data_IF_985258067045
#
_entry.id   IF_985258067045
#
_cell.length_a   1.000
_cell.length_b   1.000
_cell.length_c   1.000
_cell.angle_alpha   90.00
_cell.angle_beta   90.00
_cell.angle_gamma   90.00
#
_symmetry.space_group_name_H-M   'P 1'
#
loop_
_entity.id
_entity.type
_entity.pdbx_description
1 polymer ?
#
# COMPACT_ATOMS: atom_id res chain seq x y z
N UNK A 1 -10.76 -13.92 1.54
CA UNK A 1 -10.03 -12.59 1.20
C UNK A 1 -8.19 -12.96 0.83
N UNK A 2 -8.00 -12.12 -0.01
CA UNK A 2 -6.78 -12.46 -0.54
C UNK A 2 -6.10 -11.27 0.35
N UNK A 3 -4.70 -11.15 1.36
CA UNK A 3 -4.17 -10.13 2.12
C UNK A 3 -3.91 -8.97 1.28
N UNK A 4 -3.75 -7.82 1.83
CA UNK A 4 -3.41 -6.82 1.16
C UNK A 4 -2.28 -6.68 0.20
N UNK A 5 -1.36 -7.42 1.49
CA UNK A 5 0.39 -6.85 0.50
C UNK A 5 0.67 -8.15 -0.44
N UNK A 6 -0.51 -9.17 -0.12
CA UNK A 6 -0.18 -9.78 -2.00
C UNK A 6 -0.59 -9.05 -2.53
N UNK A 7 -1.73 -8.67 -2.55
CA UNK A 7 -2.36 -7.40 -3.44
C UNK A 7 -1.09 -6.36 -4.23
N UNK A 8 -0.51 -5.87 -3.32
CA UNK A 8 0.52 -4.62 -3.55
C UNK A 8 1.46 -5.69 -4.42
N UNK A 9 2.00 -6.48 -4.37
CA UNK A 9 2.86 -7.55 -5.14
C UNK A 9 2.23 -7.62 -6.33
N UNK A 10 1.15 -8.01 -6.34
CA UNK A 10 0.32 -8.50 -8.03
C UNK A 10 -0.05 -7.16 -8.68
N UNK A 11 -0.57 -6.32 -7.83
CA UNK A 11 -1.54 -5.47 -8.99
C UNK A 11 -0.36 -4.23 -8.85
N UNK A 12 -0.74 -3.62 -10.36
CA UNK A 12 -0.22 -2.22 -10.50
C UNK A 12 -1.41 -0.81 -10.05
N UNK A 13 -0.98 0.18 -9.79
CA UNK A 13 -1.69 1.59 -9.71
C UNK A 13 -3.14 1.50 -9.80
N UNK A 14 -3.12 0.93 -10.83
CA UNK A 14 -4.55 0.97 -11.68
C UNK A 14 -5.71 -0.64 -11.47
N UNK A 15 -4.67 -1.58 -11.44
CA UNK A 15 -5.42 -2.28 -10.54
C UNK A 15 -5.63 -2.22 -9.12
N UNK A 16 -4.81 -1.87 -8.03
CA UNK A 16 -5.38 -1.38 -6.77
C UNK A 16 -6.63 -0.22 -6.87
N UNK A 17 -6.54 0.90 -7.68
CA UNK A 17 -7.38 1.61 -7.85
C UNK A 17 -8.79 0.78 -8.02
N UNK A 18 -8.93 -0.46 -8.86
CA UNK A 18 -10.40 -1.04 -9.44
C UNK A 18 -10.87 -1.64 -7.92
N UNK A 19 -9.96 -2.42 -7.04
CA UNK A 19 -10.16 -3.08 -6.02
C UNK A 19 -11.09 -1.83 -4.77
N UNK A 20 -10.40 -0.83 -5.23
CA UNK A 20 -10.89 0.31 -4.12
C UNK A 20 -12.36 0.79 -4.66
N UNK A 21 -12.16 1.12 -5.98
CA UNK A 21 -13.58 1.48 -6.85
C UNK A 21 -14.54 0.51 -6.19
N UNK A 22 -14.44 -0.88 -6.65
CA UNK A 22 -15.36 -2.37 -6.32
C UNK A 22 -15.91 -2.32 -4.93
N UNK A 23 -15.08 -1.25 -3.55
CA UNK A 23 -15.40 -1.46 -2.13
C UNK A 23 -14.86 -3.07 -1.90
N UNK A 24 -14.03 -3.35 -2.80
CA UNK A 24 -13.21 -5.09 -1.78
C UNK A 24 -12.17 -5.08 -1.30
N UNK A 25 -11.25 -3.59 -1.29
CA UNK A 25 -10.89 -3.12 -0.05
C UNK A 25 -10.77 -1.73 0.08
N UNK A 26 -10.74 -1.40 1.63
CA UNK A 26 -10.83 0.29 1.98
C UNK A 26 -9.61 0.73 1.15
N UNK A 27 -10.08 2.06 1.36
CA UNK A 27 -8.54 3.29 0.64
C UNK A 27 -7.58 3.10 2.10
N UNK A 28 -8.36 3.08 3.17
CA UNK A 28 -7.36 3.30 4.20
C UNK A 28 -6.68 2.22 4.80
N UNK A 29 -7.10 0.90 4.52
CA UNK A 29 -6.40 0.01 4.84
C UNK A 29 -4.97 -0.46 3.68
N UNK A 30 -5.73 0.38 2.37
CA UNK A 30 -4.50 0.00 1.19
C UNK A 30 -3.41 1.09 2.02
N UNK A 31 -3.73 2.51 2.22
CA UNK A 31 -3.16 3.27 2.73
C UNK A 31 -2.32 2.77 4.13
N UNK A 32 -2.89 2.46 4.95
CA UNK A 32 -1.56 1.66 5.96
C UNK A 32 -1.19 0.18 5.53
N UNK A 33 -1.54 -0.36 4.88
CA UNK A 33 -0.41 -1.38 4.03
C UNK A 33 1.03 -0.72 3.47
N UNK A 34 0.85 0.50 2.65
CA UNK A 34 1.67 0.96 2.44
C UNK A 34 3.18 1.99 2.98
N UNK A 35 2.57 2.24 3.93
CA UNK A 35 2.81 3.05 5.14
C UNK A 35 4.12 1.97 5.81
N UNK A 36 3.21 0.70 6.21
CA UNK A 36 4.19 -0.25 6.99
C UNK A 36 5.04 -0.93 5.74
N UNK A 37 4.96 -0.92 4.39
CA UNK A 37 6.17 -1.64 3.49
C UNK A 37 7.11 -0.68 3.40
N UNK A 38 6.57 1.04 3.55
CA UNK A 38 7.68 2.03 3.58
C UNK A 38 8.46 1.62 4.92
N UNK A 39 7.69 1.59 6.08
CA UNK A 39 8.91 1.89 7.37
C UNK A 39 9.43 0.63 7.54
N UNK A 40 9.28 -0.34 7.02
CA UNK A 40 10.13 -1.47 6.98
C UNK A 40 11.64 -1.26 5.74
N UNK A 41 10.79 -1.01 4.86
CA UNK A 41 12.77 -0.59 4.12
C UNK A 41 13.26 0.76 4.46
N UNK A 42 12.46 1.68 4.63
CA UNK A 42 13.16 3.30 4.88
C UNK A 42 14.43 3.31 5.59
N UNK A 43 14.70 2.58 7.14
CA UNK A 43 15.90 2.29 7.91
C UNK A 43 17.12 2.08 6.73
N UNK A 44 17.19 0.87 5.75
CA UNK A 44 17.99 0.67 4.92
C UNK A 44 18.01 1.55 3.76
N UNK A 45 17.12 2.16 3.16
CA UNK A 45 17.03 3.02 1.91
C UNK A 45 17.16 4.71 1.88
N UNK A 46 16.56 5.10 2.94
CA UNK A 46 16.57 6.42 3.45
C UNK A 46 16.17 7.20 2.73
N UNK A 47 15.53 6.71 1.83
CA UNK A 47 14.41 7.35 0.96
C UNK A 47 13.51 7.99 0.79
N UNK A 48 12.60 8.00 2.26
CA UNK A 48 11.72 8.96 2.87
C UNK A 48 12.26 10.53 3.53
N UNK A 49 11.96 11.53 2.85
CA UNK A 49 12.60 13.18 3.42
C UNK A 49 11.42 13.22 4.38
N UNK A 50 10.18 13.38 4.13
CA UNK A 50 9.78 13.77 5.31
C UNK A 50 7.90 12.71 5.15
N UNK A 51 7.30 12.61 6.16
CA UNK A 51 6.06 12.27 6.35
C UNK A 51 5.02 12.90 6.41
N UNK A 52 4.39 12.96 6.04
CA UNK A 52 2.67 13.48 5.30
C UNK A 52 1.31 13.12 5.74
N UNK A 53 1.42 11.84 6.21
CA UNK A 53 0.16 11.39 6.44
C UNK A 53 -0.12 11.59 7.98
#
# INVERSE_FOLDING_TARGET
MKDIQSLLNDEDATGLAEWVRRGEIQPIDLLEAVIERIEHVEPQLNAVAERLY
#
